data_IF_648774214048
#
_entry.id   IF_648774214048
#
_cell.length_a   1.000
_cell.length_b   1.000
_cell.length_c   1.000
_cell.angle_alpha   90.00
_cell.angle_beta   90.00
_cell.angle_gamma   90.00
#
_symmetry.space_group_name_H-M   'P 1'
#
loop_
_entity.id
_entity.type
_entity.pdbx_description
1 polymer ?
#
# COMPACT_ATOMS: atom_id res chain seq x y z
N UNK A 1 2.30 -14.27 12.86
CA UNK A 1 1.26 -14.58 11.96
C UNK A 1 0.13 -13.36 12.40
N UNK A 2 0.02 -12.47 11.22
CA UNK A 2 -0.67 -10.74 11.62
C UNK A 2 -2.35 -11.60 11.16
N UNK A 3 -2.99 -10.89 12.37
CA UNK A 3 -4.87 -11.51 12.19
C UNK A 3 -5.23 -9.82 11.74
N UNK A 4 -6.39 -10.22 10.84
CA UNK A 4 -6.81 -9.44 9.95
C UNK A 4 -8.16 -9.69 9.91
N UNK A 5 -8.75 -8.64 10.37
CA UNK A 5 -10.33 -8.56 10.13
C UNK A 5 -10.88 -7.33 9.43
N UNK A 6 -11.96 -7.90 8.64
CA UNK A 6 -12.38 -7.26 7.21
C UNK A 6 -13.92 -6.60 7.92
N UNK A 7 -14.29 -5.36 7.84
CA UNK A 7 -15.97 -5.09 7.98
C UNK A 7 -16.02 -3.87 6.87
N UNK A 8 -17.42 -4.06 6.57
CA UNK A 8 -18.38 -3.15 5.57
C UNK A 8 -18.33 -1.55 6.49
N UNK A 9 -17.89 -0.75 5.81
CA UNK A 9 -18.49 0.38 6.46
C UNK A 9 -19.12 1.65 5.58
N UNK A 10 -19.16 1.56 4.33
CA UNK A 10 -19.85 1.79 3.21
C UNK A 10 -20.32 1.49 2.08
N UNK A 11 -20.91 1.84 1.39
CA UNK A 11 -21.13 1.05 -0.11
C UNK A 11 -19.68 1.31 -0.78
N UNK A 12 -19.21 0.33 -1.48
CA UNK A 12 -17.31 0.07 -2.08
C UNK A 12 -16.47 0.30 -1.14
N UNK A 13 -16.90 0.41 0.20
CA UNK A 13 -15.61 0.86 1.36
C UNK A 13 -15.73 -0.08 2.77
N UNK A 14 -14.25 -0.48 2.57
CA UNK A 14 -14.30 -1.63 3.44
C UNK A 14 -13.11 -1.29 4.47
N UNK A 15 -13.47 -1.74 5.91
CA UNK A 15 -12.18 -1.56 6.53
C UNK A 15 -11.30 -2.70 7.08
N UNK A 16 -10.06 -2.36 6.91
CA UNK A 16 -9.07 -3.69 7.46
C UNK A 16 -8.83 -3.00 8.63
N UNK A 17 -8.66 -4.22 9.42
CA UNK A 17 -7.67 -3.70 11.00
C UNK A 17 -7.15 -4.90 11.07
N UNK A 18 -5.41 -4.86 11.14
CA UNK A 18 -4.54 -5.38 10.86
C UNK A 18 -3.92 -5.57 12.68
N UNK A 19 -3.83 -6.87 12.84
CA UNK A 19 -3.13 -6.84 14.27
C UNK A 19 -1.94 -7.31 13.89
N UNK A 20 -0.60 -6.97 14.57
CA UNK A 20 0.76 -7.64 14.38
C UNK A 20 0.84 -8.24 15.77
N UNK A 21 1.27 -9.43 15.93
CA UNK A 21 2.43 -9.25 16.87
C UNK A 21 3.76 -9.41 16.86
N UNK A 22 4.34 -9.40 17.88
CA UNK A 22 6.00 -8.77 18.46
C UNK A 22 6.90 -9.81 17.52
N UNK A 23 6.33 -11.24 17.55
CA UNK A 23 7.48 -11.61 16.16
C UNK A 23 7.31 -11.69 15.07
N UNK A 24 6.33 -10.59 14.57
CA UNK A 24 6.37 -10.50 13.17
C UNK A 24 7.12 -9.23 12.59
N UNK A 25 7.79 -8.21 13.53
CA UNK A 25 8.29 -7.13 13.19
C UNK A 25 9.46 -7.19 14.15
N UNK A 26 9.59 -8.21 15.31
CA UNK A 26 11.10 -7.43 16.01
C UNK A 26 11.91 -8.39 15.23
N UNK A 27 12.23 -9.47 14.59
CA UNK A 27 13.04 -9.92 14.27
C UNK A 27 13.78 -9.25 12.81
N UNK A 28 13.03 -8.24 12.37
CA UNK A 28 13.37 -7.33 11.38
C UNK A 28 13.87 -6.30 11.74
N UNK A 29 13.21 -5.84 12.91
CA UNK A 29 14.16 -4.78 13.64
C UNK A 29 15.35 -5.09 14.05
N UNK A 30 15.78 -6.16 14.55
CA UNK A 30 17.00 -6.42 15.03
C UNK A 30 17.55 -6.62 13.98
N UNK A 31 17.49 -7.16 12.72
CA UNK A 31 18.47 -7.00 11.47
C UNK A 31 18.63 -6.06 10.94
N UNK A 32 17.78 -5.07 10.96
CA UNK A 32 17.80 -3.23 10.77
C UNK A 32 18.71 -3.20 11.59
N UNK A 33 18.65 -2.99 13.12
CA UNK A 33 19.76 -2.46 14.14
C UNK A 33 21.51 -3.08 13.52
N UNK A 34 21.61 -4.79 12.87
CA UNK A 34 22.69 -4.83 12.66
C UNK A 34 23.36 -4.39 11.47
N UNK A 35 22.02 -3.95 10.66
CA UNK A 35 22.74 -3.19 9.24
C UNK A 35 23.37 -2.08 9.35
N UNK A 36 22.44 -1.21 10.28
CA UNK A 36 22.78 -0.05 10.90
C UNK A 36 24.25 0.11 11.19
N UNK A 37 24.15 -0.84 12.25
CA UNK A 37 25.60 -0.87 13.30
C UNK A 37 26.38 -1.07 12.24
N UNK A 38 26.66 -1.58 11.08
CA UNK A 38 27.55 -1.77 9.96
C UNK A 38 27.78 -0.78 9.31
N UNK A 39 26.60 0.09 9.12
CA UNK A 39 26.70 1.55 8.39
C UNK A 39 27.34 2.73 9.30
N UNK A 40 27.01 2.34 10.35
CA UNK A 40 27.08 3.56 10.93
C UNK A 40 28.80 4.22 11.06
N UNK A 41 29.02 5.32 11.55
CA UNK A 41 30.31 5.65 11.84
C UNK A 41 30.35 7.37 12.39
N UNK A 42 30.16 6.65 14.21
CA UNK A 42 30.23 7.14 15.41
C UNK A 42 31.74 7.51 15.98
N UNK A 43 32.16 8.88 16.41
CA UNK A 43 33.50 8.71 17.16
C UNK A 43 33.48 7.97 18.27
N UNK A 44 34.80 7.66 18.85
CA UNK A 44 35.14 6.48 18.96
C UNK A 44 34.62 4.83 19.03
N UNK A 45 34.16 4.93 17.95
CA UNK A 45 34.61 3.31 17.49
C UNK A 45 34.39 3.47 15.67
N UNK A 46 35.35 2.10 15.93
CA UNK A 46 36.05 1.70 14.19
C UNK A 46 34.60 1.83 13.58
N UNK A 47 34.46 2.64 12.13
CA UNK A 47 33.38 2.14 11.90
C UNK A 47 33.00 0.92 11.04
N UNK A 48 31.51 0.41 11.75
CA UNK A 48 30.72 -0.99 11.52
C UNK A 48 30.93 -1.12 12.70
N UNK A 49 31.73 -1.27 13.52
CA UNK A 49 31.45 -1.85 15.09
C UNK A 49 31.03 -1.04 15.90
N UNK A 50 29.88 -0.46 15.97
CA UNK A 50 29.08 -0.12 17.01
C UNK A 50 28.18 -0.77 17.81
N UNK A 51 28.73 -1.10 18.76
CA UNK A 51 27.28 -1.82 19.51
C UNK A 51 25.91 -1.71 19.29
N UNK A 52 25.14 -2.99 18.91
CA UNK A 52 23.87 -2.52 18.56
C UNK A 52 22.68 -1.82 19.55
N UNK A 53 23.55 -1.92 20.65
CA UNK A 53 22.75 -1.22 22.28
C UNK A 53 22.93 0.38 22.26
N UNK A 54 23.76 0.82 21.63
CA UNK A 54 24.01 2.57 21.57
C UNK A 54 23.51 2.53 20.25
N UNK A 55 23.73 2.32 18.99
CA UNK A 55 22.23 2.47 17.90
C UNK A 55 20.76 2.13 18.40
N UNK A 56 20.41 1.60 19.23
CA UNK A 56 19.42 1.31 19.43
C UNK A 56 18.96 2.53 20.15
N UNK A 57 19.87 3.31 21.43
CA UNK A 57 19.79 4.24 21.89
C UNK A 57 19.38 5.59 21.02
N UNK A 58 20.16 5.66 20.24
CA UNK A 58 20.13 7.11 19.21
C UNK A 58 19.20 6.36 17.91
N UNK A 59 19.14 5.45 17.14
CA UNK A 59 18.09 5.56 16.15
C UNK A 59 16.93 4.49 16.34
N UNK A 60 16.55 4.03 17.82
CA UNK A 60 15.91 2.60 17.97
C UNK A 60 14.48 3.09 17.53
N UNK A 61 14.10 4.64 18.08
CA UNK A 61 12.60 4.66 18.16
C UNK A 61 12.04 5.12 16.89
N UNK A 62 12.80 5.06 15.34
CA UNK A 62 13.14 5.86 14.37
C UNK A 62 12.60 4.15 13.75
N UNK A 63 14.03 3.24 14.18
CA UNK A 63 13.98 2.26 13.07
C UNK A 63 13.08 1.39 13.52
N UNK A 64 12.65 1.07 14.59
CA UNK A 64 11.47 0.33 14.98
C UNK A 64 9.92 0.55 14.68
N UNK A 65 9.63 2.22 14.86
CA UNK A 65 8.34 2.47 13.99
C UNK A 65 9.09 2.55 11.91
N UNK A 66 9.82 2.70 12.09
CA UNK A 66 9.90 1.92 10.41
C UNK A 66 9.68 0.88 10.07
N UNK A 67 10.04 -0.02 10.81
CA UNK A 67 10.46 -1.77 10.32
C UNK A 67 8.44 -2.13 10.72
N UNK A 68 7.45 -1.48 11.86
CA UNK A 68 6.12 -1.92 12.15
C UNK A 68 6.22 -1.26 11.47
N UNK A 69 5.92 -0.14 10.41
CA UNK A 69 5.20 0.15 9.41
C UNK A 69 5.21 -0.33 8.12
N UNK A 70 6.53 -0.62 7.89
CA UNK A 70 6.86 -1.89 6.72
C UNK A 70 6.37 -3.19 7.17
N UNK A 71 5.85 -4.10 8.02
CA UNK A 71 5.35 -4.80 8.19
C UNK A 71 4.09 -4.93 8.00
N UNK A 72 3.28 -4.30 8.27
CA UNK A 72 2.15 -3.76 8.64
C UNK A 72 1.79 -3.41 7.26
N UNK A 73 2.58 -2.65 6.10
CA UNK A 73 2.06 -2.51 4.55
C UNK A 73 2.38 -3.75 3.80
N UNK A 74 3.39 -4.88 4.28
CA UNK A 74 3.45 -5.67 3.71
C UNK A 74 2.22 -6.61 4.25
N UNK A 75 1.79 -6.58 5.27
CA UNK A 75 0.86 -7.71 5.57
C UNK A 75 -0.42 -7.89 5.04
N UNK A 76 -0.75 -5.74 4.39
CA UNK A 76 -1.92 -5.54 4.07
C UNK A 76 -2.14 -5.70 2.65
N UNK A 77 -0.79 -5.66 1.81
CA UNK A 77 -0.44 -6.18 0.39
C UNK A 77 -0.83 -7.78 0.41
N UNK A 78 0.27 -8.29 1.08
CA UNK A 78 -0.02 -10.16 0.69
C UNK A 78 -1.51 -10.71 1.03
N UNK A 79 -2.44 -9.25 2.29
CA UNK A 79 -4.11 -9.86 2.64
C UNK A 79 -4.78 -9.88 1.38
N UNK A 80 -4.61 -8.29 0.89
CA UNK A 80 -5.54 -7.76 -0.48
C UNK A 80 -4.85 -8.92 -1.55
N UNK A 81 -3.96 -9.10 -1.75
CA UNK A 81 -3.48 -10.46 -3.17
C UNK A 81 -3.88 -11.61 -2.84
N UNK A 82 -3.88 -12.35 -1.63
CA UNK A 82 -4.52 -13.41 -1.02
C UNK A 82 -6.01 -13.67 -1.58
N UNK A 83 -6.74 -12.59 -0.93
CA UNK A 83 -8.60 -12.41 -0.73
C UNK A 83 -8.95 -12.23 -2.35
N UNK A 84 -7.69 -11.62 -3.07
CA UNK A 84 -7.86 -11.32 -4.52
C UNK A 84 -8.77 -10.48 -4.27
N UNK A 85 -8.86 -9.17 -4.06
CA UNK A 85 -9.50 -8.00 -3.63
C UNK A 85 -9.03 -7.08 -4.70
N UNK A 86 -10.43 -6.72 -5.74
CA UNK A 86 -10.60 -5.73 -6.62
C UNK A 86 -10.56 -4.57 -5.78
N UNK A 87 -9.31 -3.76 -5.57
CA UNK A 87 -9.34 -2.53 -5.24
C UNK A 87 -9.60 -1.43 -6.03
N UNK A 88 -10.18 -0.15 -5.60
CA UNK A 88 -9.59 0.68 -6.79
C UNK A 88 -8.46 1.73 -6.30
N UNK A 89 -8.04 2.00 -5.17
CA UNK A 89 -6.76 2.76 -5.36
C UNK A 89 -5.95 1.69 -3.67
N UNK A 90 -4.98 2.39 -3.13
CA UNK A 90 -4.01 1.93 -2.44
C UNK A 90 -4.90 2.00 -0.81
N UNK A 91 -4.90 1.22 -0.23
CA UNK A 91 -5.26 1.12 1.18
C UNK A 91 -4.97 2.55 1.89
N UNK A 92 -5.95 3.41 2.82
CA UNK A 92 -5.79 4.00 3.26
C UNK A 92 -5.83 4.08 4.96
N UNK A 93 -4.68 4.76 5.74
CA UNK A 93 -4.91 4.58 7.18
C UNK A 93 -5.85 5.37 7.50
N UNK A 94 -6.94 4.83 8.41
CA UNK A 94 -7.51 5.61 9.01
C UNK A 94 -7.82 6.42 10.31
N UNK A 95 -6.94 5.43 11.66
CA UNK A 95 -6.05 5.98 12.97
C UNK A 95 -4.99 5.32 12.90
N UNK A 96 -3.41 5.66 12.92
CA UNK A 96 -2.33 5.87 12.79
C UNK A 96 -1.89 6.27 13.96
N UNK A 97 -1.86 5.86 15.34
CA UNK A 97 -1.13 6.47 16.57
C UNK A 97 0.45 5.94 16.82
N UNK A 98 1.36 6.53 15.88
CA UNK A 98 2.68 5.90 16.03
C UNK A 98 3.39 6.64 17.42
N UNK A 99 2.42 7.18 18.36
CA UNK A 99 3.12 7.07 19.54
C UNK A 99 2.95 6.40 20.42
N UNK A 100 2.12 5.55 20.28
CA UNK A 100 2.23 4.28 20.84
C UNK A 100 3.12 3.06 20.42
N UNK A 101 3.99 3.27 19.39
CA UNK A 101 5.37 2.36 19.34
C UNK A 101 6.02 2.74 19.78
N UNK A 102 6.55 1.73 21.41
CA UNK A 102 7.47 2.08 22.13
C UNK A 102 8.66 0.84 21.88
N UNK A 103 9.64 1.47 21.52
CA UNK A 103 10.99 0.30 21.06
C UNK A 103 10.99 -0.22 22.62
N UNK A 104 10.82 0.41 24.10
CA UNK A 104 11.30 -0.28 24.96
C UNK A 104 10.18 -1.32 25.58
N UNK A 105 8.82 -0.84 25.01
CA UNK A 105 8.20 -1.88 25.41
C UNK A 105 7.30 -2.46 24.17
N UNK A 106 7.74 -3.41 23.28
CA UNK A 106 7.41 -3.69 22.25
C UNK A 106 5.74 -4.43 22.89
N UNK A 107 4.53 -4.03 21.97
CA UNK A 107 3.52 -4.28 22.41
C UNK A 107 3.00 -5.12 21.10
N UNK A 108 1.45 -6.03 20.99
CA UNK A 108 1.01 -6.18 19.82
C UNK A 108 0.41 -4.89 19.10
N UNK A 109 0.31 -4.67 18.12
CA UNK A 109 0.14 -3.16 17.21
C UNK A 109 -1.03 -3.48 16.47
N UNK A 110 -2.22 -3.09 16.75
CA UNK A 110 -3.87 -2.84 15.57
C UNK A 110 -3.39 -2.12 14.77
N UNK A 111 -3.58 -1.88 13.35
CA UNK A 111 -3.50 -0.42 12.62
C UNK A 111 -4.80 -0.76 11.88
N UNK A 112 -5.46 0.04 11.43
CA UNK A 112 -6.67 0.44 10.46
C UNK A 112 -6.49 1.17 9.20
N UNK A 113 -6.94 0.30 8.20
CA UNK A 113 -6.88 0.89 6.78
C UNK A 113 -8.79 1.05 6.31
N UNK A 114 -8.89 1.62 5.68
CA UNK A 114 -9.77 2.14 4.75
C UNK A 114 -9.38 1.44 3.31
N UNK A 115 -10.47 0.92 2.42
CA UNK A 115 -10.56 0.13 0.74
C UNK A 115 -11.51 0.56 0.25
N UNK A 116 -10.95 1.06 -0.82
CA UNK A 116 -12.58 1.83 -2.02
C UNK A 116 -12.07 0.35 -2.46
N UNK A 117 -13.65 -0.15 -2.80
CA UNK A 117 -13.85 -1.74 -3.65
C UNK A 117 -14.18 -0.97 -5.43
N UNK A 118 -13.66 -1.46 -6.48
CA UNK A 118 -13.42 -1.34 -7.58
C UNK A 118 -15.20 -1.42 -7.84
N UNK A 119 -15.95 -0.98 -8.58
CA UNK A 119 -17.58 -1.26 -8.18
C UNK A 119 -17.38 -2.44 -9.54
N UNK A 120 -18.91 -3.40 -9.30
CA UNK A 120 -19.26 -4.18 -10.35
C UNK A 120 -20.05 -3.33 -11.34
N UNK A 121 -19.20 -2.85 -12.86
CA UNK A 121 -19.96 -2.87 -13.85
C UNK A 121 -20.71 -3.85 -14.79
N UNK A 122 -22.06 -3.68 -14.98
CA UNK A 122 -22.53 -4.52 -16.10
C UNK A 122 -22.62 -3.68 -17.33
N UNK A 123 -21.68 -4.04 -18.37
CA UNK A 123 -22.57 -3.60 -19.77
C UNK A 123 -23.85 -4.06 -20.24
N UNK A 124 -24.68 -3.09 -20.75
CA UNK A 124 -26.03 -3.34 -21.38
C UNK A 124 -25.10 -4.23 -23.14
N UNK A 125 -26.45 -5.08 -23.23
CA UNK A 125 -26.20 -5.67 -24.24
C UNK A 125 -26.37 -4.28 -25.61
N UNK A 126 -25.36 -4.19 -26.46
CA UNK A 126 -25.10 -3.15 -27.04
C UNK A 126 -24.89 -3.53 -28.53
N UNK A 127 -25.59 -5.01 -28.97
CA UNK A 127 -26.08 -5.31 -30.45
C UNK A 127 -27.06 -5.04 -30.38
N UNK A 128 -28.27 -5.20 -29.35
CA UNK A 128 -29.71 -4.42 -30.00
C UNK A 128 -29.60 -2.94 -30.38
N UNK A 129 -28.70 -2.39 -29.83
CA UNK A 129 -28.65 -0.96 -30.06
C UNK A 129 -28.84 0.09 -31.60
N UNK A 130 -29.52 -0.03 -32.39
CA UNK A 130 -29.11 0.46 -34.01
C UNK A 130 -28.39 1.60 -33.72
N UNK A 131 -27.19 1.54 -34.47
CA UNK A 131 -26.17 2.72 -34.98
C UNK A 131 -26.28 3.10 -35.49
N UNK A 132 -26.57 4.48 -36.35
CA UNK A 132 -26.51 4.75 -37.89
C UNK A 132 -25.15 5.10 -37.84
N UNK A 133 -24.92 4.19 -39.08
CA UNK A 133 -23.37 4.30 -39.73
C UNK A 133 -23.53 5.13 -41.04
N UNK A 134 -23.43 6.25 -41.05
CA UNK A 134 -23.12 7.12 -42.20
C UNK A 134 -22.27 6.53 -43.36
N UNK A 135 -23.31 6.29 -44.20
CA UNK A 135 -21.88 5.60 -45.84
C UNK A 135 -22.11 7.04 -46.58
N UNK A 136 -20.95 7.99 -46.49
CA UNK A 136 -20.46 9.23 -47.35
C UNK A 136 -19.87 8.45 -48.15
N UNK A 137 -20.72 8.54 -49.75
CA UNK A 137 -20.14 8.05 -50.75
C UNK A 137 -19.13 9.34 -51.44
N UNK A 138 -17.99 9.30 -52.19
CA UNK A 138 -17.46 10.69 -52.35
C UNK A 138 -17.88 10.92 -54.08
N UNK A 139 -18.48 12.17 -54.42
CA UNK A 139 -18.88 11.97 -55.75
C UNK A 139 -17.96 13.05 -56.60
N UNK A 140 -17.63 12.72 -57.62
CA UNK A 140 -16.71 13.08 -58.96
C UNK A 140 -17.22 14.89 -58.71
N UNK A 141 -18.15 15.16 -58.14
CA UNK A 141 -18.41 16.29 -58.16
C UNK A 141 -18.03 17.51 -56.50
N UNK A 142 -18.35 16.79 -55.72
CA UNK A 142 -17.15 17.29 -54.44
C UNK A 142 -15.80 17.01 -54.44
N UNK A 143 -15.29 16.11 -55.35
CA UNK A 143 -13.39 15.90 -55.77
C UNK A 143 -13.36 17.49 -56.71
N UNK A 144 -14.20 17.26 -58.07
CA UNK A 144 -13.67 18.43 -58.48
C UNK A 144 -13.98 19.83 -57.80
N UNK A 145 -15.24 20.30 -56.51
CA UNK A 145 -15.14 21.78 -55.79
C UNK A 145 -14.09 21.57 -55.02
N UNK A 146 -13.53 20.75 -54.40
CA UNK A 146 -12.19 20.49 -53.99
C UNK A 146 -11.48 21.24 -54.95
N UNK A 147 -10.62 20.41 -55.78
CA UNK A 147 -9.76 20.76 -56.79
C UNK A 147 -9.95 22.27 -56.82
N UNK A 148 -11.12 22.89 -57.22
CA UNK A 148 -10.94 24.28 -57.76
C UNK A 148 -10.77 25.44 -56.78
N UNK A 149 -11.29 24.96 -55.48
CA UNK A 149 -10.81 25.70 -54.93
C UNK A 149 -8.97 25.92 -53.76
#
# INVERSE_FOLDING_TARGET
>A
MATVTQQDVAPLHKQLSITLQKEDYLPSFEKSLKEHSKKANIPGFRKGMVPAGLIKKMYGSSLFTDEVLRTVDKEVFRYLEQEKLDIFAQPLPVDMNLQQLDVNSPADYTFTFEVGMKPAVQLPDLGQQAMKRYKVEITDEMLAEEVER
#
